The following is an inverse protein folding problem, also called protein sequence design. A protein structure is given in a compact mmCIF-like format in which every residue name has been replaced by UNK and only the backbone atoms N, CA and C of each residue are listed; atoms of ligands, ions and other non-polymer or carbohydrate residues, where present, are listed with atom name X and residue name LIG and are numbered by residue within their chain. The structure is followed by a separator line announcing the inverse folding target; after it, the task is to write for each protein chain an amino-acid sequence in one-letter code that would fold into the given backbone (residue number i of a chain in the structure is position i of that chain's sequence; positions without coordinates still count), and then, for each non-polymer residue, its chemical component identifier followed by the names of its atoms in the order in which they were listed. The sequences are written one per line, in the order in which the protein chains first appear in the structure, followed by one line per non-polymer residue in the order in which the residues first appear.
data_IF_053967373430
#
_entry.id   IF_053967373430
#
_cell.length_a   1.000
_cell.length_b   1.000
_cell.length_c   1.000
_cell.angle_alpha   90.00
_cell.angle_beta   90.00
_cell.angle_gamma   90.00
#
_symmetry.space_group_name_H-M   'P 1'
#
loop_
_entity.id
_entity.type
_entity.pdbx_description
1 polymer ?
#
# COMPACT_ATOMS: atom_id res chain seq x y z
N UNK A 1 -29.22 49.04 25.65
CA UNK A 1 -28.36 48.57 25.34
C UNK A 1 -27.02 49.75 25.73
N UNK A 2 -26.83 48.94 26.90
CA UNK A 2 -25.36 49.77 27.48
C UNK A 2 -24.24 49.89 26.73
N UNK A 3 -23.02 50.66 26.54
CA UNK A 3 -21.46 49.91 25.69
C UNK A 3 -20.69 48.97 26.43
N UNK A 4 -21.23 49.12 27.84
CA UNK A 4 -20.87 47.95 28.91
C UNK A 4 -21.17 46.57 28.59
N UNK A 5 -22.64 46.05 28.32
CA UNK A 5 -23.44 45.18 28.00
C UNK A 5 -23.06 44.61 26.93
N UNK A 6 -22.46 45.24 25.74
CA UNK A 6 -22.09 44.54 24.63
C UNK A 6 -20.80 44.13 24.26
N UNK A 7 -19.74 45.03 25.30
CA UNK A 7 -18.45 44.69 25.56
C UNK A 7 -18.05 43.41 26.32
N UNK A 8 -19.23 43.20 27.24
CA UNK A 8 -19.44 42.11 28.14
C UNK A 8 -19.94 40.32 27.77
N UNK A 9 -21.20 40.68 26.73
CA UNK A 9 -21.54 39.78 25.86
C UNK A 9 -20.70 39.17 24.59
N UNK A 10 -19.88 40.45 23.80
CA UNK A 10 -18.63 39.96 22.73
C UNK A 10 -17.98 39.50 23.38
N UNK A 11 -17.44 39.92 24.55
CA UNK A 11 -16.14 38.90 25.39
C UNK A 11 -16.40 37.50 25.87
N UNK A 12 -18.39 37.14 25.87
CA UNK A 12 -18.04 35.80 26.40
C UNK A 12 -18.73 35.05 24.61
N UNK A 13 -18.94 35.85 23.80
CA UNK A 13 -19.43 35.10 23.06
C UNK A 13 -17.68 34.39 21.87
N UNK A 14 -17.32 35.32 21.89
CA UNK A 14 -15.85 35.21 21.79
C UNK A 14 -14.66 34.17 22.51
N UNK A 15 -14.96 34.37 23.81
CA UNK A 15 -13.94 32.86 24.38
C UNK A 15 -14.84 31.80 24.30
N UNK A 16 -16.02 31.77 24.12
CA UNK A 16 -17.16 30.42 23.73
C UNK A 16 -17.06 29.82 22.50
N UNK A 17 -16.64 31.20 21.58
CA UNK A 17 -15.79 30.71 20.11
C UNK A 17 -14.47 29.96 19.74
N UNK A 18 -13.45 30.53 20.93
CA UNK A 18 -12.46 30.04 21.05
C UNK A 18 -12.35 29.02 21.80
N UNK A 19 -12.97 28.49 22.71
CA UNK A 19 -12.92 27.25 23.32
C UNK A 19 -13.68 26.19 21.94
N UNK A 20 -14.65 26.37 21.48
CA UNK A 20 -15.26 25.38 20.47
C UNK A 20 -14.50 24.95 19.29
N UNK A 21 -13.73 26.21 18.75
CA UNK A 21 -13.00 25.91 17.27
C UNK A 21 -12.28 25.01 17.61
N UNK A 22 -11.03 24.67 18.32
CA UNK A 22 -10.18 23.53 18.29
C UNK A 22 -10.89 22.52 18.34
N UNK A 23 -12.20 22.21 19.15
CA UNK A 23 -12.55 20.86 19.25
C UNK A 23 -13.53 20.82 17.91
N UNK A 24 -14.19 21.68 17.05
CA UNK A 24 -14.51 21.26 15.89
C UNK A 24 -13.73 20.81 14.76
N UNK A 25 -12.84 21.60 14.94
CA UNK A 25 -11.66 21.23 14.06
C UNK A 25 -11.01 19.56 14.30
N UNK A 26 -10.45 19.70 15.66
CA UNK A 26 -10.27 18.34 15.99
C UNK A 26 -10.76 17.09 15.30
N UNK A 27 -12.31 16.78 15.64
CA UNK A 27 -13.52 16.29 14.80
C UNK A 27 -13.64 16.43 13.66
N UNK A 28 -13.49 17.03 12.73
CA UNK A 28 -12.99 17.56 11.31
C UNK A 28 -12.09 16.51 10.61
N UNK A 29 -10.77 16.99 11.37
CA UNK A 29 -9.64 16.29 10.95
C UNK A 29 -9.83 14.75 11.17
N UNK A 30 -9.94 14.14 12.03
CA UNK A 30 -10.26 13.15 12.27
C UNK A 30 -11.12 12.36 11.37
N UNK A 31 -12.57 13.01 11.04
CA UNK A 31 -13.39 12.09 10.18
C UNK A 31 -12.70 12.43 8.62
N UNK A 32 -11.86 13.81 8.42
CA UNK A 32 -11.19 13.33 6.76
C UNK A 32 -10.15 12.71 6.45
N UNK A 33 -9.16 12.74 8.11
CA UNK A 33 -8.34 11.65 8.23
C UNK A 33 -8.86 10.10 7.83
N UNK A 34 -9.61 9.57 8.34
CA UNK A 34 -10.42 8.36 8.52
C UNK A 34 -11.33 8.20 6.77
N UNK A 35 -11.55 9.38 6.39
CA UNK A 35 -11.93 8.85 4.72
C UNK A 35 -11.31 8.58 4.28
N UNK A 36 -9.91 9.05 3.98
CA UNK A 36 -8.61 9.34 3.37
C UNK A 36 -7.92 7.74 4.06
N UNK A 37 -8.20 7.46 4.93
CA UNK A 37 -7.46 6.27 5.12
C UNK A 37 -8.12 4.66 4.57
N UNK A 38 -9.70 5.12 4.78
CA UNK A 38 -10.33 4.26 3.96
C UNK A 38 -9.72 4.12 2.59
N UNK A 39 -10.15 5.25 2.10
CA UNK A 39 -9.77 5.02 0.39
C UNK A 39 -8.46 4.99 0.40
N UNK A 40 -7.04 5.35 0.88
CA UNK A 40 -5.58 4.40 0.81
C UNK A 40 -6.18 2.98 0.79
N UNK A 41 -6.35 2.93 1.96
CA UNK A 41 -6.56 0.81 2.12
C UNK A 41 -7.30 0.54 0.79
N UNK A 42 -8.51 1.11 0.35
CA UNK A 42 -9.08 0.62 -0.50
C UNK A 42 -8.51 0.52 -1.55
N UNK A 43 -7.38 1.91 -2.18
CA UNK A 43 -6.16 1.58 -2.98
C UNK A 43 -5.67 0.88 -3.02
N UNK A 44 -4.58 0.44 -2.60
CA UNK A 44 -3.76 -0.62 -1.70
C UNK A 44 -4.81 -2.24 -2.39
N UNK A 45 -5.71 -2.20 -1.68
CA UNK A 45 -6.31 -3.00 -2.31
C UNK A 45 -7.23 -3.84 -3.95
N UNK A 46 -7.09 -2.75 -4.42
CA UNK A 46 -7.62 -2.50 -5.54
C UNK A 46 -6.53 -2.78 -6.60
N UNK A 47 -5.09 -1.99 -6.40
CA UNK A 47 -4.13 -2.06 -6.73
C UNK A 47 -3.05 -3.38 -6.56
N UNK A 48 -3.28 -4.41 -5.60
CA UNK A 48 -3.33 -5.56 -4.97
C UNK A 48 -4.07 -6.57 -6.05
N UNK A 49 -5.45 -6.40 -5.99
CA UNK A 49 -6.76 -7.11 -6.93
C UNK A 49 -6.11 -6.77 -8.95
N UNK A 50 -5.74 -6.10 -9.10
CA UNK A 50 -5.51 -5.86 -10.22
C UNK A 50 -4.04 -6.21 -11.11
N UNK A 51 -2.93 -6.11 -10.05
CA UNK A 51 -1.73 -6.94 -10.57
C UNK A 51 -1.92 -8.23 -10.24
N UNK A 52 -2.50 -8.73 -9.51
CA UNK A 52 -3.10 -10.38 -9.85
C UNK A 52 -3.61 -11.17 -10.76
N UNK A 53 -4.71 -9.96 -10.79
CA UNK A 53 -5.93 -10.82 -11.98
C UNK A 53 -4.90 -10.52 -13.23
N UNK A 54 -3.96 -9.58 -13.33
CA UNK A 54 -3.26 -9.25 -14.25
C UNK A 54 -1.66 -10.12 -14.58
N UNK A 55 -1.72 -11.28 -13.32
CA UNK A 55 -0.38 -12.10 -13.56
C UNK A 55 -0.30 -13.11 -14.53
N UNK A 56 -1.32 -13.17 -15.31
CA UNK A 56 -1.22 -14.08 -16.00
C UNK A 56 -1.42 -13.66 -17.76
N UNK A 57 -1.48 -12.49 -17.59
CA UNK A 57 -1.74 -11.65 -19.01
C UNK A 57 -0.04 -10.79 -18.92
N UNK A 58 0.84 -11.76 -19.65
CA UNK A 58 1.89 -10.72 -20.29
C UNK A 58 1.68 -9.54 -21.00
N UNK A 59 2.36 -8.53 -20.35
CA UNK A 59 2.41 -7.28 -20.99
C UNK A 59 1.19 -6.33 -20.52
N UNK A 60 0.38 -6.87 -19.85
CA UNK A 60 -0.93 -5.93 -19.16
C UNK A 60 -0.09 -4.95 -18.58
N UNK A 61 -0.70 -3.43 -18.84
CA UNK A 61 -0.48 -2.16 -18.44
C UNK A 61 -1.93 -1.62 -17.80
N UNK A 62 -1.70 -0.83 -16.55
CA UNK A 62 -2.98 0.10 -16.06
C UNK A 62 -2.20 1.23 -15.29
N UNK A 63 -3.34 1.82 -15.40
CA UNK A 63 -3.08 3.62 -14.18
C UNK A 63 -4.41 3.13 -12.95
N UNK A 64 -3.63 3.09 -11.83
CA UNK A 64 -4.64 3.16 -10.66
C UNK A 64 -4.58 4.63 -10.45
N UNK A 65 -5.77 5.04 -9.96
CA UNK A 65 -5.70 6.55 -9.72
C UNK A 65 -5.48 6.27 -8.22
N UNK A 66 -4.64 7.57 -7.59
CA UNK A 66 -4.29 7.41 -6.17
C UNK A 66 -5.10 8.46 -5.53
N UNK A 67 -6.01 8.09 -4.67
CA UNK A 67 -6.78 8.69 -3.53
C UNK A 67 -6.13 10.25 -3.26
N UNK A 68 -6.23 11.21 -2.98
CA UNK A 68 -5.69 12.45 -2.72
C UNK A 68 -5.59 12.33 -0.94
N UNK A 69 -4.49 11.83 -0.78
CA UNK A 69 -3.65 11.91 0.53
C UNK A 69 -3.05 13.47 1.22
N UNK A 70 -3.71 13.94 2.05
CA UNK A 70 -3.66 15.04 2.49
C UNK A 70 -3.16 14.88 3.98
N UNK A 71 -3.61 13.99 4.54
CA UNK A 71 -2.99 13.32 5.99
C UNK A 71 -2.28 12.54 6.20
N UNK A 72 -1.86 11.47 5.19
CA UNK A 72 -0.99 10.81 5.69
C UNK A 72 -0.08 10.73 4.44
N UNK A 73 0.98 9.65 4.48
CA UNK A 73 1.61 9.54 3.25
C UNK A 73 1.88 8.13 2.75
N UNK A 74 2.00 7.80 1.29
CA UNK A 74 2.65 7.14 0.58
C UNK A 74 4.01 6.62 0.45
N UNK A 75 4.52 5.50 1.12
CA UNK A 75 6.13 5.30 0.90
C UNK A 75 6.34 3.80 0.52
N UNK A 76 7.12 3.63 -0.44
CA UNK A 76 7.95 2.67 -0.74
C UNK A 76 9.56 2.09 0.17
N UNK A 77 9.04 0.89 0.17
CA UNK A 77 10.61 0.33 0.68
C UNK A 77 11.33 -0.87 -0.32
N UNK A 78 12.09 -1.06 -1.35
CA UNK A 78 12.37 -1.91 -2.29
C UNK A 78 13.78 -2.83 -1.40
N UNK A 79 13.33 -3.91 -1.07
CA UNK A 79 14.20 -4.96 -0.51
C UNK A 79 14.52 -6.00 -2.10
N UNK A 80 15.86 -6.10 -1.54
CA UNK A 80 16.04 -7.33 -2.28
C UNK A 80 15.82 -8.89 -1.57
N UNK A 81 14.95 -9.52 -2.33
CA UNK A 81 14.47 -11.14 -1.64
C UNK A 81 15.58 -12.27 -2.11
N UNK A 82 16.40 -12.20 -2.90
CA UNK A 82 17.46 -12.90 -3.86
C UNK A 82 17.59 -12.96 -4.97
N UNK A 83 18.24 -14.10 -5.87
CA UNK A 83 18.53 -13.76 -7.07
C UNK A 83 17.91 -15.23 -7.71
N UNK A 84 18.09 -15.05 -8.86
CA UNK A 84 17.76 -16.41 -9.78
C UNK A 84 18.23 -16.56 -11.13
N UNK A 85 19.68 -17.78 -11.11
CA UNK A 85 20.01 -17.06 -11.79
C UNK A 85 20.95 -16.06 -12.75
N UNK A 86 21.46 -15.21 -11.12
CA UNK A 86 22.12 -14.01 -11.26
C UNK A 86 21.10 -12.88 -11.53
N UNK A 87 19.71 -13.23 -11.38
CA UNK A 87 18.64 -12.11 -11.82
C UNK A 87 18.42 -11.76 -10.75
N UNK A 88 18.33 -10.49 -9.85
CA UNK A 88 17.74 -10.04 -8.52
C UNK A 88 16.08 -9.99 -8.91
N UNK A 89 15.82 -10.81 -7.73
CA UNK A 89 14.26 -10.73 -6.86
C UNK A 89 14.14 -9.88 -6.31
N UNK A 90 13.39 -8.34 -6.59
CA UNK A 90 13.23 -7.65 -5.76
C UNK A 90 12.02 -8.18 -5.15
N UNK A 91 11.74 -7.22 -3.87
CA UNK A 91 9.92 -7.51 -3.10
C UNK A 91 9.80 -5.67 -2.37
N UNK A 92 8.82 -5.35 -3.52
CA UNK A 92 8.48 -3.64 -2.82
C UNK A 92 7.58 -3.75 -1.94
N UNK A 93 7.74 -3.39 -0.73
CA UNK A 93 6.30 -2.88 0.28
C UNK A 93 6.05 -1.52 -0.04
N UNK A 94 4.81 -1.32 -0.39
CA UNK A 94 4.13 -0.10 -0.65
C UNK A 94 3.46 -0.07 0.95
N UNK A 95 3.62 1.11 1.86
CA UNK A 95 3.38 1.67 3.15
C UNK A 95 2.81 2.86 2.85
N UNK A 96 1.12 2.88 3.74
CA UNK A 96 0.52 4.30 3.98
C UNK A 96 0.69 4.43 5.30
N UNK A 97 1.17 5.19 5.85
CA UNK A 97 0.81 6.17 6.74
C UNK A 97 -0.15 6.79 7.09
N UNK A 98 -0.79 6.60 7.86
CA UNK A 98 -1.66 7.86 9.04
C UNK A 98 -1.22 8.34 9.90
N UNK A 99 -1.49 9.00 10.70
CA UNK A 99 -0.93 9.61 11.59
C UNK A 99 -2.09 10.21 12.92
N UNK A 100 -3.23 9.86 12.27
CA UNK A 100 -4.28 10.08 13.02
C UNK A 100 -5.27 8.64 13.67
N UNK A 101 -4.95 7.92 12.41
CA UNK A 101 -5.37 6.32 12.40
C UNK A 101 -4.73 5.27 13.12
N UNK A 102 -5.20 4.57 14.36
CA UNK A 102 -4.58 3.15 13.77
C UNK A 102 -5.19 2.34 12.86
N UNK A 103 -4.68 1.82 12.34
CA UNK A 103 -4.74 0.87 11.30
C UNK A 103 -4.41 -0.81 10.94
N UNK A 104 -5.07 -1.04 12.42
CA UNK A 104 -4.36 -2.37 12.68
C UNK A 104 -5.28 -3.68 11.92
N UNK A 105 -4.90 -4.69 11.79
CA UNK A 105 -5.37 -6.00 11.04
C UNK A 105 -5.34 -6.24 9.59
N UNK A 106 -5.46 -7.34 9.13
CA UNK A 106 -4.76 -8.22 7.90
C UNK A 106 -5.89 -7.80 7.18
N UNK A 107 -6.17 -6.71 6.12
CA UNK A 107 -6.84 -6.38 5.19
C UNK A 107 -6.85 -7.29 3.42
N UNK A 108 -5.75 -8.07 3.72
CA UNK A 108 -5.83 -9.37 2.69
C UNK A 108 -4.86 -10.34 2.93
N UNK A 109 -5.10 -11.71 2.58
CA UNK A 109 -4.19 -13.00 2.91
C UNK A 109 -4.77 -13.07 4.09
N UNK A 110 -4.43 -14.67 4.87
CA UNK A 110 -4.89 -14.78 6.15
C UNK A 110 -3.62 -14.59 6.64
N UNK A 111 -2.27 -14.74 6.81
CA UNK A 111 -1.43 -14.47 7.42
C UNK A 111 -0.43 -13.28 6.63
N UNK A 112 0.45 -12.60 7.46
CA UNK A 112 1.37 -11.83 7.10
C UNK A 112 3.10 -12.34 7.58
N UNK A 113 3.73 -13.57 6.15
CA UNK A 113 4.14 -14.13 6.02
C UNK A 113 5.00 -13.96 4.38
N UNK A 114 6.17 -13.70 4.66
CA UNK A 114 6.66 -13.87 2.90
C UNK A 114 6.47 -14.98 2.11
N UNK A 115 6.43 -15.84 2.49
CA UNK A 115 5.97 -17.76 2.01
C UNK A 115 4.62 -18.28 2.50
N UNK A 116 3.59 -18.31 1.61
CA UNK A 116 2.61 -18.67 2.15
C UNK A 116 2.19 -19.81 1.17
N UNK A 117 1.26 -20.92 1.61
CA UNK A 117 0.21 -22.18 0.43
C UNK A 117 -0.47 -21.38 -0.06
N UNK A 118 -1.19 -21.93 -1.32
CA UNK A 118 -2.18 -21.42 -2.43
C UNK A 118 -3.30 -22.15 -1.52
N UNK A 119 -4.42 -21.61 -1.42
CA UNK A 119 -4.95 -20.52 -1.42
C UNK A 119 -4.82 -19.07 -1.38
N UNK A 120 -3.58 -18.56 -0.89
CA UNK A 120 -3.08 -17.75 -0.20
C UNK A 120 -2.84 -16.52 -1.29
N UNK A 121 -3.37 -15.18 -1.40
CA UNK A 121 -3.20 -14.51 -2.52
C UNK A 121 -1.33 -14.08 -2.43
N UNK A 122 -0.74 -13.73 -3.84
CA UNK A 122 0.64 -13.18 -4.14
C UNK A 122 0.88 -12.19 -3.06
N UNK A 123 0.04 -10.81 -2.70
CA UNK A 123 0.04 -9.81 -2.26
C UNK A 123 -0.49 -9.73 -0.63
N UNK A 124 0.28 -9.53 -0.05
CA UNK A 124 -0.49 -9.48 1.24
C UNK A 124 -0.60 -7.66 1.39
N UNK A 125 -1.98 -7.58 2.55
CA UNK A 125 -2.52 -6.17 2.70
C UNK A 125 -2.69 -5.99 4.28
N UNK A 126 -1.63 -5.67 5.10
CA UNK A 126 -1.65 -5.89 6.69
C UNK A 126 -1.59 -4.45 7.28
N UNK A 127 -1.97 -4.26 8.45
CA UNK A 127 -1.94 -2.97 9.07
C UNK A 127 -1.40 -3.07 10.36
N UNK A 128 -0.43 -2.66 10.68
CA UNK A 128 0.27 -2.32 12.34
C UNK A 128 0.32 -0.61 12.40
N UNK A 129 -0.02 -0.49 13.81
CA UNK A 129 -0.10 0.42 14.05
C UNK A 129 -0.69 1.80 13.64
N UNK A 130 -0.07 2.72 13.14
CA UNK A 130 -0.71 3.83 12.09
C UNK A 130 -0.69 3.77 10.65
N UNK A 131 0.23 2.42 10.38
CA UNK A 131 0.63 2.04 9.04
C UNK A 131 -0.26 0.78 8.44
N UNK A 132 -0.42 0.95 7.50
CA UNK A 132 -1.01 -0.24 6.30
C UNK A 132 0.02 -0.55 5.48
N UNK A 133 0.59 -1.71 4.99
CA UNK A 133 1.78 -2.24 3.89
C UNK A 133 1.39 -3.05 3.36
N UNK A 134 1.63 -3.14 1.72
CA UNK A 134 1.40 -3.86 1.13
C UNK A 134 2.68 -4.67 0.86
N UNK A 135 2.78 -5.96 0.53
CA UNK A 135 3.65 -6.68 0.23
C UNK A 135 3.72 -7.77 -0.76
N UNK A 136 4.72 -8.05 -2.05
CA UNK A 136 4.25 -9.36 -2.50
C UNK A 136 4.83 -10.29 -1.49
N UNK A 137 4.24 -11.64 -1.70
CA UNK A 137 4.39 -12.84 -1.12
C UNK A 137 4.95 -13.84 -1.91
N UNK A 138 5.78 -15.14 -1.56
CA UNK A 138 6.07 -16.13 -2.27
C UNK A 138 5.12 -17.06 -1.91
N UNK A 139 4.10 -17.37 -3.28
CA UNK A 139 3.03 -18.15 -3.28
C UNK A 139 3.19 -20.02 -3.94
N UNK A 140 2.82 -20.82 -3.14
CA UNK A 140 3.37 -22.42 -3.49
C UNK A 140 2.39 -23.16 -3.77
N UNK A 141 2.44 -23.18 -4.73
CA UNK A 141 1.67 -24.16 -5.75
C UNK A 141 1.84 -25.53 -5.68
N UNK A 142 1.72 -26.35 -4.78
CA UNK A 142 2.16 -27.47 -5.05
C UNK A 142 3.26 -27.35 -5.18
N UNK A 143 4.08 -28.08 -6.16
CA UNK A 143 6.03 -28.19 -6.15
C UNK A 143 6.67 -26.84 -7.50
N UNK A 144 5.78 -25.81 -7.36
CA UNK A 144 5.76 -24.23 -7.91
C UNK A 144 5.72 -23.02 -7.01
N UNK A 145 6.78 -22.83 -6.67
CA UNK A 145 6.55 -21.41 -6.34
C UNK A 145 6.30 -20.40 -7.16
N UNK A 146 5.44 -19.05 -6.88
CA UNK A 146 4.95 -17.87 -7.89
C UNK A 146 5.54 -16.63 -6.63
N UNK A 147 6.32 -15.92 -7.38
CA UNK A 147 6.77 -14.63 -6.71
C UNK A 147 6.89 -13.84 -8.28
N UNK A 148 6.15 -12.42 -7.35
CA UNK A 148 6.14 -11.47 -8.31
C UNK A 148 7.59 -9.99 -7.86
N UNK A 149 8.09 -10.17 -8.44
CA UNK A 149 9.36 -9.37 -8.82
C UNK A 149 9.20 -7.77 -8.95
N UNK A 150 8.64 -7.25 -8.21
CA UNK A 150 7.82 -5.94 -7.59
C UNK A 150 9.25 -4.67 -7.90
N UNK A 151 9.31 -3.87 -8.54
CA UNK A 151 9.87 -2.73 -8.77
C UNK A 151 9.48 -1.74 -8.81
N UNK A 152 9.57 -0.28 -8.26
CA UNK A 152 9.30 0.69 -7.90
C UNK A 152 10.21 2.06 -8.49
N UNK A 153 9.61 2.96 -9.40
CA UNK A 153 10.43 4.33 -9.81
C UNK A 153 9.23 5.16 -9.51
N UNK A 154 9.79 6.11 -9.69
CA UNK A 154 9.27 7.63 -10.07
C UNK A 154 9.34 8.42 -11.60
N UNK A 155 8.18 8.70 -11.98
CA UNK A 155 8.50 9.44 -13.35
C UNK A 155 8.89 10.66 -12.76
N UNK A 156 9.79 11.29 -13.74
CA UNK A 156 10.21 12.76 -13.48
C UNK A 156 9.01 13.73 -13.93
N UNK A 157 8.65 14.45 -12.80
CA UNK A 157 7.89 15.24 -12.58
C UNK A 157 6.06 15.02 -12.14
N UNK A 158 6.05 13.44 -11.36
CA UNK A 158 5.16 12.85 -10.89
C UNK A 158 4.73 13.80 -10.12
N UNK A 159 3.56 14.02 -10.15
CA UNK A 159 2.74 15.20 -9.25
C UNK A 159 1.59 14.02 -8.49
N UNK A 160 1.68 12.49 -8.69
CA UNK A 160 1.21 11.82 -7.75
C UNK A 160 -0.31 11.82 -7.74
N UNK A 161 -0.56 11.65 -9.12
CA UNK A 161 -2.11 11.50 -9.47
C UNK A 161 -2.44 9.72 -9.51
N UNK A 162 -1.67 9.21 -9.84
CA UNK A 162 -2.23 7.94 -10.09
C UNK A 162 -0.59 6.82 -10.16
N UNK A 163 -0.78 5.55 -9.87
CA UNK A 163 0.19 4.61 -10.47
C UNK A 163 0.62 4.03 -11.34
N UNK A 164 0.96 3.84 -12.22
CA UNK A 164 0.96 3.12 -13.74
C UNK A 164 2.29 1.69 -12.96
N UNK A 165 1.04 0.67 -13.11
CA UNK A 165 1.74 -0.43 -13.54
C UNK A 165 1.50 -1.18 -14.71
N UNK A 166 3.14 -1.57 -14.70
CA UNK A 166 3.41 -3.17 -16.04
C UNK A 166 3.42 -4.33 -15.63
N UNK A 167 2.69 -5.49 -15.63
CA UNK A 167 3.32 -7.38 -16.09
C UNK A 167 3.89 -7.63 -17.15
N UNK A 168 5.08 -7.95 -17.03
CA UNK A 168 6.00 -8.32 -18.31
C UNK A 168 5.64 -9.99 -18.06
N UNK A 169 6.29 -10.67 -19.27
CA UNK A 169 6.49 -12.31 -19.02
C UNK A 169 7.23 -12.68 -18.38
N UNK A 170 6.57 -14.04 -17.81
CA UNK A 170 6.94 -14.44 -16.64
C UNK A 170 8.43 -15.54 -17.01
N UNK A 171 9.23 -15.30 -16.11
CA UNK A 171 10.63 -16.56 -16.38
C UNK A 171 10.29 -17.71 -15.27
N UNK A 172 10.32 -18.65 -15.62
CA UNK A 172 10.53 -20.08 -14.91
C UNK A 172 12.07 -20.16 -14.88
N UNK A 173 13.00 -20.63 -13.55
CA UNK A 173 13.69 -20.84 -12.83
C UNK A 173 13.70 -22.24 -12.51
N UNK A 174 14.37 -22.98 -12.37
CA UNK A 174 14.75 -24.32 -11.07
C UNK A 174 15.03 -23.88 -10.22
N UNK A 175 14.69 -24.59 -8.71
CA UNK A 175 14.70 -23.83 -7.39
C UNK A 175 16.57 -23.52 -6.83
N UNK A 176 16.72 -24.87 -7.23
CA UNK A 176 18.49 -24.47 -7.53
C UNK A 176 18.77 -23.68 -7.84
N UNK A 177 18.47 -22.64 -8.81
CA UNK A 177 18.79 -21.80 -9.02
C UNK A 177 18.34 -20.21 -8.67
N UNK A 178 17.98 -20.22 -7.36
CA UNK A 178 17.15 -19.39 -6.84
C UNK A 178 17.88 -19.35 -5.09
N UNK A 179 18.15 -18.36 -4.82
CA UNK A 179 18.76 -18.25 -3.38
C UNK A 179 17.77 -17.74 -2.30
N UNK A 180 16.79 -17.94 -2.18
CA UNK A 180 15.93 -17.41 -1.46
C UNK A 180 14.74 -18.65 -0.82
N UNK A 181 14.20 -18.79 0.27
CA UNK A 181 13.29 -19.70 0.58
C UNK A 181 11.79 -19.76 0.13
N UNK A 182 12.00 -20.85 -1.13
CA UNK A 182 11.16 -21.38 -1.64
C UNK A 182 9.82 -22.06 -1.33
N UNK A 183 10.17 -22.95 0.21
CA UNK A 183 10.10 -23.95 0.37
C UNK A 183 10.25 -25.73 -0.43
N UNK A 184 9.86 -26.48 -0.36
CA UNK A 184 10.22 -27.53 -0.97
C UNK A 184 9.47 -27.61 -2.08
N UNK A 185 9.84 -26.90 -3.48
CA UNK A 185 9.69 -26.68 -4.75
C UNK A 185 10.33 -26.87 -5.51
N UNK A 186 9.99 -27.59 -6.89
CA UNK A 186 11.47 -27.93 -7.64
C UNK A 186 11.49 -26.80 -9.17
N UNK A 187 10.56 -25.38 -8.86
CA UNK A 187 10.31 -24.85 -10.37
C UNK A 187 10.01 -23.60 -9.45
N UNK A 188 10.50 -22.49 -10.26
CA UNK A 188 10.38 -21.08 -9.49
C UNK A 188 10.05 -19.78 -10.84
N UNK A 189 8.53 -19.79 -10.51
CA UNK A 189 8.06 -18.68 -11.87
C UNK A 189 7.91 -17.30 -11.20
N UNK A 190 9.04 -16.49 -11.41
CA UNK A 190 8.99 -14.96 -11.21
C UNK A 190 8.50 -14.26 -12.11
N UNK A 191 7.39 -13.62 -11.96
CA UNK A 191 6.52 -12.31 -12.74
C UNK A 191 7.42 -11.10 -12.89
N UNK A 192 7.77 -10.35 -13.27
CA UNK A 192 8.62 -9.24 -13.07
C UNK A 192 7.04 -8.37 -13.24
N UNK A 193 7.05 -7.24 -12.56
CA UNK A 193 6.33 -6.01 -12.22
C UNK A 193 6.60 -4.89 -12.20
N UNK A 194 6.66 -3.91 -12.59
CA UNK A 194 7.06 -2.42 -12.58
C UNK A 194 5.80 -1.54 -11.96
N UNK A 195 6.27 -1.38 -11.19
CA UNK A 195 5.29 0.10 -10.75
C UNK A 195 6.16 1.31 -10.86
N UNK A 196 5.08 2.23 -11.42
CA UNK A 196 5.68 3.84 -11.42
C UNK A 196 4.80 4.89 -11.32
N UNK A 197 5.25 5.95 -10.17
CA UNK A 197 4.28 6.84 -9.83
C UNK A 197 4.31 7.70 -11.02
N UNK A 198 3.20 8.44 -11.24
CA UNK A 198 2.86 9.61 -12.44
C UNK A 198 2.04 10.70 -11.83
#
# INVERSE_FOLDING_TARGET
MTSLETLILTAFVLIAIFAAVPAIMWQIYQYQALAEARAAVAFLNVLADSIESDMGAAYAQKIVNMPQLRFGELTYSTTTLGQCNGAPVYNTTLTYKSPYLSLFGLYRGTRWRSLVDAPEPPIAINGWGTSVSLAPRIVRYGNIAVVLNITYTASQGALGVGIYYAVYSPKTYSADQCNFNTGDTSTVVVIPVVIELR
#
